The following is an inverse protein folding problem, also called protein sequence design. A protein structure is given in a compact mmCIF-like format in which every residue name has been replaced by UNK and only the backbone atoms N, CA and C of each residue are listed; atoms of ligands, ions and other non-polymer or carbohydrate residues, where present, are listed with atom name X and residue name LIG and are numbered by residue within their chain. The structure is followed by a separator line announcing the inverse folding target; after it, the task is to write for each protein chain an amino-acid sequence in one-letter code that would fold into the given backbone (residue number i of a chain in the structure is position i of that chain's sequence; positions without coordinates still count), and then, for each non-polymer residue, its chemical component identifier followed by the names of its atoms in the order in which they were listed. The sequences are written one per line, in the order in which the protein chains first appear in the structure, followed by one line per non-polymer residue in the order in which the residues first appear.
data_IF_754068427394
#
_entry.id   IF_754068427394
#
_cell.length_a   1.000
_cell.length_b   1.000
_cell.length_c   1.000
_cell.angle_alpha   90.00
_cell.angle_beta   90.00
_cell.angle_gamma   90.00
#
_symmetry.space_group_name_H-M   'P 1'
#
loop_
_entity.id
_entity.type
_entity.pdbx_description
1 polymer ?
#
# COMPACT_ATOMS: atom_id res chain seq x y z
N UNK A 1 62.76 5.73 46.87
CA UNK A 1 62.00 6.55 45.82
C UNK A 1 61.08 5.75 45.32
N UNK A 2 60.15 6.38 45.16
CA UNK A 2 59.32 5.41 44.15
C UNK A 2 58.80 5.96 43.16
N UNK A 3 58.69 5.50 41.83
CA UNK A 3 58.43 6.26 40.35
C UNK A 3 57.06 6.41 40.56
N UNK A 4 56.67 7.50 40.48
CA UNK A 4 54.70 8.05 40.14
C UNK A 4 54.97 7.08 38.26
N UNK A 5 54.53 6.17 37.77
CA UNK A 5 54.07 6.56 36.52
C UNK A 5 52.85 7.14 36.45
N UNK A 6 52.52 8.02 34.86
CA UNK A 6 51.53 8.36 34.92
C UNK A 6 50.29 7.29 34.92
N UNK A 7 49.52 8.60 35.37
CA UNK A 7 48.29 7.85 35.85
C UNK A 7 47.08 7.81 33.96
N UNK A 8 46.47 6.92 33.74
CA UNK A 8 45.51 7.14 32.21
C UNK A 8 44.67 7.93 32.39
N UNK A 9 44.88 9.27 31.85
CA UNK A 9 43.95 9.93 31.89
C UNK A 9 42.27 9.35 31.08
N UNK A 10 41.44 9.54 32.44
CA UNK A 10 39.81 9.11 31.71
C UNK A 10 39.43 10.07 30.73
N UNK A 11 39.79 8.90 29.32
CA UNK A 11 38.53 9.31 27.82
C UNK A 11 37.15 9.72 28.53
N UNK A 12 37.31 11.02 28.78
CA UNK A 12 35.46 11.63 28.70
C UNK A 12 34.92 11.29 27.27
N UNK A 13 34.36 10.12 26.66
CA UNK A 13 33.36 10.03 25.55
C UNK A 13 32.70 11.29 25.65
N UNK A 14 32.57 12.25 24.65
CA UNK A 14 31.78 13.00 24.48
C UNK A 14 30.31 12.43 24.40
N UNK A 15 29.52 12.83 25.49
CA UNK A 15 27.78 12.29 25.40
C UNK A 15 27.09 13.64 24.55
N UNK A 16 27.72 14.27 23.57
CA UNK A 16 26.96 15.08 22.43
C UNK A 16 26.70 14.19 21.27
N UNK A 17 26.47 13.12 21.15
CA UNK A 17 26.27 12.31 20.25
C UNK A 17 24.71 12.30 20.19
N UNK A 18 24.03 12.51 21.53
CA UNK A 18 22.54 11.90 21.83
C UNK A 18 21.65 12.85 21.63
N UNK A 19 22.06 14.65 21.69
CA UNK A 19 21.48 15.75 21.59
C UNK A 19 21.04 16.07 20.57
N UNK A 20 21.48 15.39 19.35
CA UNK A 20 21.65 16.09 18.14
C UNK A 20 20.45 15.04 17.42
N UNK A 21 19.34 14.09 17.45
CA UNK A 21 18.64 13.64 16.10
C UNK A 21 18.30 14.86 16.00
N UNK A 22 18.91 15.20 14.74
CA UNK A 22 18.86 16.16 13.84
C UNK A 22 17.48 16.53 13.18
N UNK A 23 16.61 17.57 13.14
CA UNK A 23 15.23 17.83 12.86
C UNK A 23 14.88 17.10 11.18
N UNK A 24 15.93 16.94 10.64
CA UNK A 24 15.98 16.07 9.40
C UNK A 24 15.68 14.67 9.51
N UNK A 25 16.62 13.61 10.64
CA UNK A 25 15.85 12.39 11.10
C UNK A 25 14.39 12.27 11.37
N UNK A 26 13.35 12.86 12.20
CA UNK A 26 12.33 13.30 12.64
C UNK A 26 11.40 13.54 10.94
N UNK A 27 11.66 14.57 10.28
CA UNK A 27 11.44 14.92 9.04
C UNK A 27 11.80 13.93 8.42
N UNK A 28 12.56 12.87 7.96
CA UNK A 28 12.87 11.69 6.92
C UNK A 28 11.67 10.71 7.44
N UNK A 29 11.54 10.43 8.97
CA UNK A 29 10.68 9.49 9.44
C UNK A 29 9.81 9.43 9.16
N UNK A 30 8.63 10.64 9.41
CA UNK A 30 7.64 11.35 9.16
C UNK A 30 7.31 10.95 7.76
N UNK A 31 8.30 11.83 6.71
CA UNK A 31 7.91 11.26 5.12
C UNK A 31 8.03 10.08 4.52
N UNK A 32 8.23 8.87 4.97
CA UNK A 32 8.68 7.51 5.21
C UNK A 32 7.39 6.96 5.86
N UNK A 33 6.68 7.47 6.89
CA UNK A 33 5.32 6.95 7.42
C UNK A 33 4.31 7.67 6.44
N UNK A 34 4.59 8.62 6.08
CA UNK A 34 3.48 9.23 4.79
C UNK A 34 3.41 8.70 3.59
N UNK A 35 4.53 7.87 3.23
CA UNK A 35 4.83 7.16 2.13
C UNK A 35 4.48 6.09 2.03
N UNK A 36 4.28 5.24 2.94
CA UNK A 36 3.56 3.55 3.55
C UNK A 36 2.35 4.01 3.57
N UNK A 37 1.59 5.04 4.10
CA UNK A 37 0.34 5.06 4.32
C UNK A 37 -0.71 5.52 3.07
N UNK A 38 0.52 6.25 2.28
CA UNK A 38 -0.31 6.54 1.00
C UNK A 38 -0.08 5.12 -0.09
N UNK A 39 1.09 4.33 -0.05
CA UNK A 39 1.21 2.80 -0.61
C UNK A 39 -0.32 2.22 -0.52
N UNK A 40 -0.19 2.23 1.66
CA UNK A 40 -1.18 1.40 1.54
C UNK A 40 -2.51 1.42 0.98
N UNK A 41 -3.02 3.04 1.56
CA UNK A 41 -4.43 3.55 1.16
C UNK A 41 -4.63 3.31 -0.46
N UNK A 42 -3.97 3.46 -1.14
CA UNK A 42 -4.00 3.08 -2.57
C UNK A 42 -3.95 1.73 -3.10
N UNK A 43 -3.41 0.80 -2.62
CA UNK A 43 -3.44 -1.03 -2.63
C UNK A 43 -5.20 -1.24 -2.21
N UNK A 44 -5.35 -0.57 -0.92
CA UNK A 44 -6.73 -1.14 -0.65
C UNK A 44 -8.12 -0.22 -1.19
N UNK A 45 -7.62 0.62 -2.31
CA UNK A 45 -8.21 1.26 -2.98
C UNK A 45 -8.70 0.45 -4.53
N UNK A 46 -7.54 -0.10 -4.85
CA UNK A 46 -7.81 -1.00 -6.01
C UNK A 46 -8.43 -2.14 -5.53
N UNK A 47 -8.15 -2.89 -4.26
CA UNK A 47 -8.40 -3.94 -3.97
C UNK A 47 -10.35 -3.73 -3.21
N UNK A 48 -10.64 -2.96 -3.15
CA UNK A 48 -11.80 -2.93 -3.05
C UNK A 48 -12.85 -2.78 -4.12
N UNK A 49 -12.52 -2.20 -4.98
CA UNK A 49 -12.82 -1.88 -6.37
C UNK A 49 -13.28 -3.04 -7.13
N UNK A 50 -12.03 -3.71 -6.94
CA UNK A 50 -12.32 -5.34 -7.77
C UNK A 50 -12.95 -5.70 -6.68
N UNK A 51 -13.25 -6.20 -5.76
CA UNK A 51 -14.13 -6.88 -4.73
C UNK A 51 -15.38 -6.40 -4.33
N UNK A 52 -15.51 -5.02 -4.93
CA UNK A 52 -17.21 -4.59 -5.12
C UNK A 52 -17.92 -4.65 -6.95
N UNK A 53 -16.64 -4.88 -7.53
CA UNK A 53 -16.86 -5.36 -9.16
C UNK A 53 -17.39 -6.64 -8.92
N UNK A 54 -16.64 -7.43 -8.60
CA UNK A 54 -16.88 -8.82 -8.75
C UNK A 54 -17.55 -9.13 -7.63
N UNK A 55 -18.60 -8.50 -6.76
CA UNK A 55 -19.88 -8.87 -5.73
C UNK A 55 -20.59 -8.50 -6.59
N UNK A 56 -20.97 -7.34 -7.59
CA UNK A 56 -22.18 -6.88 -8.32
C UNK A 56 -22.44 -7.54 -9.74
N UNK A 57 -20.99 -8.23 -10.40
CA UNK A 57 -21.41 -8.92 -10.90
C UNK A 57 -22.20 -10.35 -10.69
N UNK A 58 -21.55 -10.76 -9.77
CA UNK A 58 -21.92 -12.19 -9.14
C UNK A 58 -23.60 -12.35 -8.49
N UNK A 59 -23.71 -10.91 -8.31
CA UNK A 59 -25.46 -10.54 -7.86
C UNK A 59 -26.30 -10.61 -9.28
N UNK A 60 -25.75 -9.88 -10.43
CA UNK A 60 -26.40 -10.43 -11.57
C UNK A 60 -26.20 -11.46 -12.71
N UNK A 61 -25.80 -12.87 -11.48
CA UNK A 61 -25.68 -13.87 -12.35
C UNK A 61 -24.27 -14.23 -13.26
N UNK A 62 -23.40 -13.48 -13.18
CA UNK A 62 -22.39 -13.69 -14.01
C UNK A 62 -21.03 -13.83 -13.18
N UNK A 63 -19.71 -15.03 -13.63
CA UNK A 63 -18.99 -15.67 -13.10
C UNK A 63 -17.58 -14.79 -12.15
N UNK A 64 -17.27 -13.69 -13.24
CA UNK A 64 -16.63 -13.11 -13.07
C UNK A 64 -16.52 -11.68 -13.20
N UNK A 65 -15.76 -10.73 -12.41
CA UNK A 65 -15.66 -9.28 -13.45
C UNK A 65 -13.86 -9.17 -13.73
N UNK A 66 -13.38 -8.51 -14.56
CA UNK A 66 -12.80 -7.89 -15.01
C UNK A 66 -12.46 -6.19 -14.77
N UNK A 67 -11.18 -5.61 -14.82
CA UNK A 67 -11.05 -4.53 -14.80
C UNK A 67 -9.92 -3.74 -16.03
N UNK A 68 -10.20 -3.23 -16.39
CA UNK A 68 -9.66 -2.62 -18.07
C UNK A 68 -8.71 -1.59 -17.17
N UNK A 69 -7.33 -1.42 -17.68
CA UNK A 69 -6.78 0.15 -17.42
C UNK A 69 -7.21 1.18 -17.28
N UNK A 70 -8.53 1.27 -18.19
CA UNK A 70 -9.18 2.90 -18.21
C UNK A 70 -10.63 2.39 -16.91
N UNK A 71 -10.56 1.82 -15.93
CA UNK A 71 -11.17 1.41 -15.05
C UNK A 71 -12.22 1.23 -15.20
N UNK A 72 -12.80 0.77 -16.34
CA UNK A 72 -13.56 0.35 -16.87
C UNK A 72 -14.10 -1.12 -16.04
N UNK A 73 -15.36 -1.46 -15.81
CA UNK A 73 -15.42 -2.83 -15.09
C UNK A 73 -16.63 -3.65 -15.94
N UNK A 74 -15.98 -4.77 -16.03
CA UNK A 74 -16.80 -5.85 -17.20
C UNK A 74 -17.06 -6.81 -16.11
N UNK A 75 -18.14 -7.51 -16.58
CA UNK A 75 -18.64 -8.89 -16.18
C UNK A 75 -18.45 -9.87 -17.05
N UNK A 76 -17.99 -10.67 -16.57
CA UNK A 76 -17.64 -12.02 -17.42
C UNK A 76 -18.23 -13.40 -17.17
N UNK A 77 -19.07 -13.71 -18.17
CA UNK A 77 -19.56 -15.23 -18.12
C UNK A 77 -19.13 -15.88 -19.28
N UNK A 78 -19.45 -17.03 -19.10
CA UNK A 78 -19.04 -18.32 -19.99
C UNK A 78 -19.98 -18.78 -21.12
N UNK A 79 -20.03 -18.96 -22.25
CA UNK A 79 -21.18 -19.09 -23.36
C UNK A 79 -20.45 -20.18 -24.00
N UNK A 80 -20.72 -21.60 -24.15
CA UNK A 80 -20.21 -22.87 -24.81
C UNK A 80 -18.87 -22.41 -25.16
N UNK A 81 -17.89 -22.20 -24.29
CA UNK A 81 -16.37 -22.15 -24.15
C UNK A 81 -15.79 -20.86 -24.39
N UNK A 82 -16.85 -19.60 -24.44
CA UNK A 82 -16.17 -18.37 -24.79
C UNK A 82 -16.57 -18.02 -24.05
N UNK A 83 -15.23 -16.80 -23.61
CA UNK A 83 -15.74 -15.66 -22.24
C UNK A 83 -16.34 -14.49 -23.06
N UNK A 84 -17.50 -14.26 -22.32
CA UNK A 84 -18.26 -13.37 -23.02
C UNK A 84 -18.07 -12.26 -21.72
N UNK A 85 -17.73 -10.60 -22.42
CA UNK A 85 -17.06 -9.89 -21.34
C UNK A 85 -18.35 -8.55 -21.44
N UNK A 86 -18.83 -8.35 -20.94
CA UNK A 86 -20.31 -7.67 -20.91
C UNK A 86 -19.95 -6.32 -20.17
N UNK A 87 -19.68 -4.86 -20.36
CA UNK A 87 -19.58 -4.28 -19.31
C UNK A 87 -20.82 -3.78 -18.39
N UNK A 88 -20.20 -3.27 -17.17
CA UNK A 88 -21.18 -3.58 -15.94
C UNK A 88 -22.67 -3.18 -16.33
N UNK A 89 -22.30 -1.84 -16.72
CA UNK A 89 -23.79 -0.64 -17.42
C UNK A 89 -24.52 -1.48 -18.09
N UNK A 90 -24.49 -2.45 -18.85
CA UNK A 90 -25.38 -3.12 -19.80
C UNK A 90 -25.68 -4.24 -18.96
N UNK A 91 -24.88 -4.30 -18.17
CA UNK A 91 -25.51 -6.18 -17.47
C UNK A 91 -26.23 -5.46 -16.88
N UNK A 92 -26.52 -4.41 -15.83
CA UNK A 92 -27.52 -3.66 -15.24
C UNK A 92 -28.48 -3.22 -15.67
N UNK A 93 -28.67 -2.80 -16.73
CA UNK A 93 -29.86 -3.03 -17.80
C UNK A 93 -31.14 -3.84 -18.25
N UNK A 94 -29.83 -5.37 -18.55
CA UNK A 94 -30.69 -6.36 -19.02
C UNK A 94 -30.76 -7.81 -17.33
N UNK A 95 -30.96 -6.96 -16.44
CA UNK A 95 -31.20 -7.24 -15.17
C UNK A 95 -32.68 -6.78 -14.53
N UNK A 96 -32.97 -5.95 -15.24
CA UNK A 96 -34.54 -5.41 -14.77
C UNK A 96 -35.11 -5.86 -15.66
#
# INVERSE_FOLDING_TARGET
MREIGPTPARRRVPNRVFNGISRYDLVTGILCLCFLLFMGTASALVIYTKARAKSTCLSLGYRGAEIDVSLTVYCVTRVDQTDVVVPIEEAKKGAR
#
